data_IF_509508807513
#
_entry.id   IF_509508807513
#
_cell.length_a   1.000
_cell.length_b   1.000
_cell.length_c   1.000
_cell.angle_alpha   90.00
_cell.angle_beta   90.00
_cell.angle_gamma   90.00
#
_symmetry.space_group_name_H-M   'P 1'
#
loop_
_entity.id
_entity.type
_entity.pdbx_description
1 polymer ?
#
# COMPACT_ATOMS: atom_id res chain seq x y z
N UNK A 1 15.24 4.46 6.80
CA UNK A 1 14.09 3.64 6.61
C UNK A 1 13.29 2.92 6.25
N UNK A 2 12.57 2.30 6.79
CA UNK A 2 12.17 0.88 5.95
C UNK A 2 11.17 1.10 5.27
N UNK A 3 11.74 0.58 3.62
CA UNK A 3 10.82 0.80 2.28
C UNK A 3 9.43 0.17 3.12
N UNK A 4 10.02 -1.32 3.39
CA UNK A 4 8.30 -2.60 2.97
C UNK A 4 7.35 -2.14 4.44
N UNK A 5 7.87 -1.47 5.13
CA UNK A 5 6.80 -1.05 6.05
C UNK A 5 6.20 0.61 6.01
N UNK A 6 6.94 1.17 4.86
CA UNK A 6 6.30 1.93 4.13
C UNK A 6 5.21 1.76 3.39
N UNK A 7 5.62 1.09 2.22
CA UNK A 7 4.72 0.51 1.67
C UNK A 7 3.71 -0.40 2.05
N UNK A 8 3.95 -1.21 2.61
CA UNK A 8 2.66 -2.14 3.59
C UNK A 8 1.43 -1.15 4.65
N UNK A 9 2.09 -0.07 5.17
CA UNK A 9 1.40 1.00 5.52
C UNK A 9 0.60 2.11 4.50
N UNK A 10 0.80 2.28 3.76
CA UNK A 10 0.17 2.89 2.64
C UNK A 10 -0.64 1.63 1.53
N UNK A 11 -0.80 0.09 1.54
CA UNK A 11 -1.31 -0.12 1.21
C UNK A 11 -2.35 -0.15 2.18
N UNK A 12 -2.36 -0.68 3.50
CA UNK A 12 -3.14 -0.43 4.12
C UNK A 12 -4.10 0.73 4.83
N UNK A 13 -3.53 1.79 4.59
CA UNK A 13 -4.32 3.11 4.63
C UNK A 13 -5.29 3.02 3.21
N UNK A 14 -4.82 3.08 2.16
CA UNK A 14 -5.45 3.25 1.15
C UNK A 14 -6.51 2.27 0.54
N UNK A 15 -6.26 1.28 1.21
CA UNK A 15 -7.47 -0.07 1.22
C UNK A 15 -8.14 0.28 2.00
N UNK A 16 -8.16 0.60 3.41
CA UNK A 16 -9.51 1.02 4.57
C UNK A 16 -9.92 2.15 4.02
N UNK A 17 -9.27 2.96 3.31
CA UNK A 17 -10.08 4.28 2.86
C UNK A 17 -10.87 3.65 2.34
N UNK A 18 -10.93 2.77 1.38
CA UNK A 18 -12.17 2.61 0.12
C UNK A 18 -12.98 1.50 0.66
N UNK A 19 -12.30 0.91 1.87
CA UNK A 19 -13.75 0.30 2.65
C UNK A 19 -13.35 -1.35 2.48
N UNK A 20 -12.05 -1.54 1.20
CA UNK A 20 -11.78 -2.86 1.50
C UNK A 20 -11.06 -3.81 2.33
N UNK A 21 -11.68 -4.88 2.05
CA UNK A 21 -11.24 -6.04 3.31
C UNK A 21 -9.73 -6.49 2.69
N UNK A 22 -9.00 -6.96 2.87
CA UNK A 22 -7.45 -7.32 2.32
C UNK A 22 -8.28 -8.75 1.71
N UNK A 23 -9.36 -9.46 1.95
CA UNK A 23 -9.67 -10.66 0.92
C UNK A 23 -10.25 -9.74 -0.49
N UNK A 24 -10.91 -8.83 0.01
CA UNK A 24 -11.55 -7.97 -1.22
C UNK A 24 -10.38 -7.46 -1.86
N UNK A 25 -9.02 -7.08 -1.35
CA UNK A 25 -8.26 -6.37 -2.65
C UNK A 25 -7.39 -7.28 -2.85
N UNK A 26 -7.37 -8.42 -2.37
CA UNK A 26 -6.64 -9.53 -3.19
C UNK A 26 -7.02 -10.39 -4.12
N UNK A 27 -8.27 -10.14 -4.22
CA UNK A 27 -9.36 -10.63 -5.96
C UNK A 27 -9.73 -9.36 -6.72
N UNK A 28 -9.17 -8.33 -6.14
CA UNK A 28 -8.88 -7.34 -7.14
C UNK A 28 -7.03 -7.63 -7.76
N UNK A 29 -6.60 -7.89 -6.68
CA UNK A 29 -4.89 -7.33 -7.34
C UNK A 29 -4.42 -8.97 -8.00
N UNK A 30 -4.80 -10.11 -7.74
CA UNK A 30 -4.77 -11.20 -7.84
C UNK A 30 -3.97 -11.75 -7.24
N UNK A 31 -3.29 -11.12 -5.84
CA UNK A 31 -2.64 -11.92 -4.70
C UNK A 31 -3.03 -11.99 -3.92
N UNK A 32 -2.71 -13.13 -3.69
CA UNK A 32 -3.60 -14.05 -2.03
C UNK A 32 -3.77 -13.03 -0.62
N UNK A 33 -4.70 -13.46 -0.07
CA UNK A 33 -4.95 -12.59 1.29
C UNK A 33 -4.13 -12.21 2.40
N UNK A 34 -3.54 -13.73 2.10
CA UNK A 34 -1.80 -14.02 2.79
C UNK A 34 -0.43 -13.36 2.19
N UNK A 35 -0.80 -12.97 1.21
CA UNK A 35 0.51 -12.05 0.90
C UNK A 35 0.08 -10.50 1.59
N UNK A 36 -0.90 -9.98 1.29
CA UNK A 36 -1.17 -9.00 1.53
C UNK A 36 -1.36 -8.79 3.27
N UNK A 37 -1.73 -9.97 3.68
CA UNK A 37 -1.63 -9.51 5.53
C UNK A 37 -0.27 -9.41 5.52
N UNK A 38 0.86 -10.11 4.98
CA UNK A 38 1.79 -9.76 5.24
C UNK A 38 3.08 -8.52 4.81
N UNK A 39 2.08 -8.38 3.35
CA UNK A 39 2.89 -7.06 3.10
C UNK A 39 2.30 -5.97 3.67
N UNK A 40 1.57 -5.86 4.41
CA UNK A 40 1.00 -4.96 5.14
C UNK A 40 1.43 -4.56 6.69
N UNK A 41 2.06 -5.85 7.13
CA UNK A 41 2.65 -5.69 7.83
C UNK A 41 4.37 -5.22 7.98
N UNK A 42 4.68 -5.01 6.83
CA UNK A 42 6.28 -4.98 6.04
C UNK A 42 6.97 -6.45 6.15
N UNK A 43 6.38 -7.35 6.16
CA UNK A 43 6.85 -8.49 6.19
C UNK A 43 7.62 -9.11 4.43
N UNK A 44 6.67 -8.05 3.37
CA UNK A 44 7.23 -8.58 2.20
C UNK A 44 8.10 -7.78 1.66
N UNK A 45 8.96 -7.90 0.71
CA UNK A 45 9.30 -7.50 -0.36
C UNK A 45 9.07 -7.02 -1.36
N UNK A 46 8.31 -6.43 -1.84
CA UNK A 46 7.30 -6.30 -3.09
C UNK A 46 8.03 -5.66 -3.99
N UNK A 47 7.90 -6.65 -5.12
CA UNK A 47 8.74 -5.84 -6.57
C UNK A 47 8.37 -4.76 -7.23
N UNK A 48 8.91 -4.26 -8.20
CA UNK A 48 8.77 -2.97 -8.37
C UNK A 48 7.13 -3.53 -9.15
N UNK A 49 6.86 -4.68 -10.10
CA UNK A 49 5.56 -5.20 -10.83
C UNK A 49 4.79 -4.95 -9.85
N UNK A 50 4.53 -5.88 -8.71
CA UNK A 50 3.79 -5.93 -7.69
C UNK A 50 3.25 -5.07 -7.14
N UNK A 51 4.01 -3.53 -7.08
CA UNK A 51 3.48 -2.19 -6.38
C UNK A 51 2.42 -1.78 -7.97
N UNK A 52 3.19 -2.01 -8.76
CA UNK A 52 2.35 -1.57 -9.89
C UNK A 52 0.68 -1.91 -10.04
N UNK A 53 1.23 -3.12 -9.94
CA UNK A 53 -0.08 -4.23 -9.75
C UNK A 53 -1.35 -3.59 -8.04
N UNK A 54 -0.70 -3.49 -7.31
CA UNK A 54 -1.34 -3.27 -6.15
C UNK A 54 -1.91 -1.80 -6.94
N UNK A 55 -1.37 -1.00 -7.32
CA UNK A 55 -1.87 0.30 -7.34
C UNK A 55 -3.03 0.72 -8.72
N UNK A 56 -3.40 -0.17 -9.54
CA UNK A 56 -3.80 -0.39 -10.45
C UNK A 56 -5.30 -1.04 -9.29
N UNK A 57 -5.13 -1.92 -8.52
CA UNK A 57 -6.17 -2.60 -8.18
C UNK A 57 -6.98 -1.56 -6.88
N UNK A 58 -6.11 -0.49 -6.62
CA UNK A 58 -6.44 0.25 -5.18
C UNK A 58 -6.73 1.58 -6.61
N UNK A 59 -6.86 1.95 -7.48
CA UNK A 59 -7.02 2.96 -8.46
C UNK A 59 -6.34 4.05 -8.24
N UNK A 60 -4.80 4.30 -7.49
CA UNK A 60 -3.97 5.36 -7.76
C UNK A 60 -2.68 4.85 -8.62
N UNK A 61 -1.97 5.73 -8.13
CA UNK A 61 -0.76 5.96 -9.06
C UNK A 61 0.08 5.20 -8.11
N UNK A 62 1.13 4.41 -8.98
CA UNK A 62 2.04 3.38 -8.09
C UNK A 62 2.85 4.52 -6.91
N UNK A 63 3.50 5.73 -7.56
CA UNK A 63 4.33 6.90 -6.47
C UNK A 63 3.51 6.77 -5.08
N UNK A 64 1.73 6.58 -5.12
CA UNK A 64 1.10 7.16 -4.02
C UNK A 64 1.34 5.26 -2.91
N UNK A 65 1.86 4.86 -3.46
CA UNK A 65 2.80 3.55 -2.71
C UNK A 65 3.86 3.70 -1.92
N UNK A 66 5.07 4.38 -2.21
CA UNK A 66 5.83 5.24 -2.30
C UNK A 66 6.49 6.29 -1.08
N UNK A 67 4.81 6.91 -1.47
CA UNK A 67 5.26 8.24 -0.51
C UNK A 67 5.08 8.25 0.67
N UNK A 68 6.07 9.19 1.80
CA UNK A 68 6.32 9.01 2.65
C UNK A 68 5.00 9.69 3.16
N UNK A 69 3.85 9.09 4.18
CA UNK A 69 2.49 10.44 4.75
C UNK A 69 3.40 11.23 5.82
N UNK A 70 3.26 12.50 5.07
CA UNK A 70 3.45 13.54 6.23
C UNK A 70 2.75 13.91 6.79
N UNK A 71 1.74 14.21 7.06
CA UNK A 71 0.71 14.38 7.35
C UNK A 71 1.01 15.63 7.75
N UNK A 72 0.71 16.28 8.08
CA UNK A 72 0.97 17.40 8.57
C UNK A 72 1.83 18.16 8.37
N UNK A 73 2.15 18.06 8.71
CA UNK A 73 2.71 18.96 9.25
C UNK A 73 3.50 19.35 8.48
N UNK A 74 3.54 19.23 7.69
CA UNK A 74 3.87 19.98 7.47
C UNK A 74 3.64 21.14 6.65
N UNK A 75 3.39 21.01 6.88
CA UNK A 75 3.48 21.89 6.10
C UNK A 75 3.95 22.88 6.39
N UNK A 76 3.68 23.26 6.51
CA UNK A 76 4.64 23.37 6.92
C UNK A 76 5.01 24.32 6.19
N UNK A 77 5.20 24.32 6.18
CA UNK A 77 6.41 24.85 5.60
C UNK A 77 6.49 25.41 4.78
N UNK A 78 6.08 25.54 4.96
CA UNK A 78 6.45 25.97 4.24
C UNK A 78 6.58 26.60 4.16
#
# INVERSE_FOLDING_TARGET
>A
MDMRALVGRNVRRLRERQGLTQEQLAEKSGFTQQYLSDLEKGKRNPTIVSIYELALALGVGHLDLLRTIKQKKAKSRK
#
